data_IF_386355398890
#
_entry.id   IF_386355398890
#
_cell.length_a   1.000
_cell.length_b   1.000
_cell.length_c   1.000
_cell.angle_alpha   90.00
_cell.angle_beta   90.00
_cell.angle_gamma   90.00
#
_symmetry.space_group_name_H-M   'P 1'
#
loop_
_entity.id
_entity.type
_entity.pdbx_description
1 polymer ?
#
# COMPACT_ATOMS: atom_id res chain seq x y z
N UNK A 1 32.17 26.51 -18.90
CA UNK A 1 30.89 26.16 -18.28
C UNK A 1 31.26 25.34 -16.86
N UNK A 2 30.74 26.00 -15.69
CA UNK A 2 30.93 25.89 -14.30
C UNK A 2 29.73 24.37 -14.26
N UNK A 3 30.85 23.49 -13.57
CA UNK A 3 30.16 22.07 -12.89
C UNK A 3 28.82 22.54 -12.25
N UNK A 4 28.51 23.56 -11.80
CA UNK A 4 27.29 23.90 -10.93
C UNK A 4 26.19 24.33 -11.74
N UNK A 5 26.48 24.90 -13.33
CA UNK A 5 25.70 25.47 -14.28
C UNK A 5 24.90 24.04 -14.86
N UNK A 6 26.04 22.72 -15.28
CA UNK A 6 25.78 21.86 -15.66
C UNK A 6 24.95 21.02 -14.61
N UNK A 7 24.85 20.73 -13.24
CA UNK A 7 23.89 20.48 -11.91
C UNK A 7 22.57 21.25 -12.36
N UNK A 8 22.37 22.49 -12.66
CA UNK A 8 21.67 23.08 -12.73
C UNK A 8 20.58 23.15 -13.59
N UNK A 9 21.21 22.93 -15.27
CA UNK A 9 20.53 22.50 -16.88
C UNK A 9 19.94 21.25 -16.77
N UNK A 10 20.76 20.16 -16.12
CA UNK A 10 20.42 18.67 -15.60
C UNK A 10 18.90 18.57 -14.85
N UNK A 11 18.89 19.40 -13.85
CA UNK A 11 17.94 19.50 -12.62
C UNK A 11 16.62 20.23 -13.53
N UNK A 12 16.71 21.36 -14.32
CA UNK A 12 16.00 21.94 -14.97
C UNK A 12 14.88 21.02 -16.18
N UNK A 13 16.05 19.92 -16.55
CA UNK A 13 15.84 19.04 -18.06
C UNK A 13 14.99 17.62 -17.26
N UNK A 14 15.39 17.32 -15.81
CA UNK A 14 14.75 16.46 -14.79
C UNK A 14 13.46 16.94 -14.48
N UNK A 15 13.10 18.28 -13.97
CA UNK A 15 12.00 18.89 -13.49
C UNK A 15 10.38 19.03 -14.97
N UNK A 16 11.26 19.67 -16.00
CA UNK A 16 10.43 19.32 -17.52
C UNK A 16 9.93 17.97 -17.89
N UNK A 17 11.36 17.21 -17.66
CA UNK A 17 10.75 15.69 -17.55
C UNK A 17 9.38 15.34 -16.89
N UNK A 18 9.85 15.44 -15.79
CA UNK A 18 8.77 15.34 -14.75
C UNK A 18 7.03 15.74 -14.91
N UNK A 19 7.22 17.54 -15.64
CA UNK A 19 5.82 18.12 -15.72
C UNK A 19 5.47 17.25 -17.33
N UNK A 20 6.00 17.28 -17.77
CA UNK A 20 5.54 16.36 -19.27
C UNK A 20 5.02 14.89 -18.91
N UNK A 21 5.82 14.24 -18.48
CA UNK A 21 5.61 12.69 -18.26
C UNK A 21 3.85 12.97 -17.24
N UNK A 22 3.89 14.14 -16.27
CA UNK A 22 2.52 14.31 -15.64
C UNK A 22 1.75 14.70 -16.19
N UNK A 23 1.71 15.38 -17.60
CA UNK A 23 0.67 15.64 -18.43
C UNK A 23 0.68 14.66 -19.18
N UNK A 24 1.42 13.75 -19.62
CA UNK A 24 0.97 12.34 -20.72
C UNK A 24 -0.03 11.48 -19.77
N UNK A 25 0.61 11.39 -18.41
CA UNK A 25 0.05 10.71 -17.39
C UNK A 25 -1.53 10.89 -17.38
N UNK A 26 -1.70 12.57 -16.94
CA UNK A 26 -2.96 12.84 -16.64
C UNK A 26 -4.21 12.76 -18.14
N UNK A 27 -3.75 12.54 -19.24
CA UNK A 27 -4.06 12.35 -20.12
C UNK A 27 -4.33 10.81 -20.90
N UNK A 28 -3.92 10.28 -20.14
CA UNK A 28 -3.10 8.74 -20.41
C UNK A 28 -4.35 8.04 -20.16
N UNK A 29 -5.42 8.14 -19.45
CA UNK A 29 -6.82 7.46 -19.07
C UNK A 29 -7.78 7.69 -20.13
N UNK A 30 -7.90 8.93 -20.64
CA UNK A 30 -8.52 9.01 -21.69
C UNK A 30 -8.07 8.46 -23.03
N UNK A 31 -7.03 8.54 -23.27
CA UNK A 31 -6.51 7.97 -24.43
C UNK A 31 -6.31 6.41 -24.16
N UNK A 32 -6.60 5.37 -23.19
CA UNK A 32 -6.14 4.22 -22.89
C UNK A 32 -5.00 3.85 -22.90
N UNK A 33 -3.89 5.00 -22.29
CA UNK A 33 -2.48 4.43 -22.76
C UNK A 33 -1.78 4.31 -21.29
N UNK A 34 -2.14 4.72 -20.13
CA UNK A 34 -2.37 4.12 -18.64
C UNK A 34 -3.22 2.98 -18.05
N UNK A 35 -2.24 1.93 -17.74
CA UNK A 35 -3.07 0.87 -16.86
C UNK A 35 -2.37 1.05 -15.46
N UNK A 36 -1.00 1.68 -15.05
CA UNK A 36 -0.89 1.36 -13.50
C UNK A 36 -0.25 3.01 -13.35
N UNK A 37 -0.73 3.46 -12.77
CA UNK A 37 0.28 4.85 -12.32
C UNK A 37 0.77 4.32 -11.09
N UNK A 38 2.03 4.38 -10.61
CA UNK A 38 2.86 5.06 -9.37
C UNK A 38 3.50 5.98 -8.68
N UNK A 39 3.34 6.22 -7.66
CA UNK A 39 3.57 7.22 -6.75
C UNK A 39 4.40 6.86 -5.66
N UNK A 40 4.71 7.67 -4.61
CA UNK A 40 5.41 7.81 -3.57
C UNK A 40 4.96 8.77 -2.50
N UNK A 41 4.61 8.40 -1.27
CA UNK A 41 4.26 9.07 0.14
C UNK A 41 4.91 8.95 1.28
N UNK A 42 5.71 9.64 1.72
CA UNK A 42 6.33 9.85 3.02
C UNK A 42 5.44 9.70 4.19
N UNK A 43 5.97 8.73 4.99
CA UNK A 43 5.56 8.37 6.45
C UNK A 43 6.28 7.94 7.18
N UNK A 44 5.57 8.11 8.94
CA UNK A 44 6.16 8.00 9.80
C UNK A 44 6.78 6.25 9.98
N UNK A 45 6.09 5.26 9.13
CA UNK A 45 7.19 4.15 9.04
C UNK A 45 7.68 3.60 8.17
N UNK A 46 8.35 4.76 6.86
CA UNK A 46 9.05 4.96 6.44
C UNK A 46 8.40 5.32 5.35
N UNK A 47 9.20 5.72 3.98
CA UNK A 47 8.88 6.12 2.47
C UNK A 47 7.77 4.76 1.82
N UNK A 48 6.57 4.98 1.03
CA UNK A 48 5.67 4.04 0.48
C UNK A 48 5.05 4.17 -0.74
N UNK A 49 5.52 3.02 -1.68
CA UNK A 49 5.42 3.71 -2.79
C UNK A 49 3.67 3.02 -3.10
N UNK A 50 3.20 3.35 -3.40
CA UNK A 50 1.61 3.61 -4.41
C UNK A 50 1.63 2.93 -5.48
N UNK A 51 0.56 1.76 -6.07
CA UNK A 51 0.23 2.33 -7.43
C UNK A 51 -1.36 1.79 -7.52
N UNK A 52 -1.27 2.33 -8.23
CA UNK A 52 -3.17 2.85 -8.52
C UNK A 52 -3.74 2.33 -10.52
N UNK A 53 -4.83 1.81 -10.44
CA UNK A 53 -4.81 1.42 -11.70
C UNK A 53 -6.32 1.90 -12.08
N UNK A 54 -7.26 1.92 -13.35
CA UNK A 54 -8.39 2.59 -13.39
C UNK A 54 -9.36 1.59 -12.30
N UNK A 55 -9.41 0.71 -11.54
CA UNK A 55 -10.27 0.21 -10.60
C UNK A 55 -9.44 0.25 -8.80
N UNK A 56 -8.92 1.46 -8.91
CA UNK A 56 -8.31 1.77 -7.77
C UNK A 56 -7.18 1.43 -7.06
N UNK A 57 -6.43 1.11 -5.88
CA UNK A 57 -5.66 1.02 -5.42
C UNK A 57 -4.76 -0.36 -5.62
N UNK A 58 -4.07 -1.13 -6.31
CA UNK A 58 -3.61 -2.18 -6.26
C UNK A 58 -2.11 -2.77 -5.77
N UNK A 59 -1.44 -1.64 -4.96
CA UNK A 59 -0.46 -1.98 -4.34
C UNK A 59 0.45 -0.81 -3.02
N UNK A 60 0.72 -1.55 -2.34
CA UNK A 60 1.46 -0.27 -1.04
C UNK A 60 2.96 -1.32 -0.90
N UNK A 61 3.90 -0.79 -1.52
CA UNK A 61 5.14 -1.29 -0.97
C UNK A 61 5.76 -0.78 0.01
N UNK A 62 6.66 -1.20 0.71
CA UNK A 62 7.49 -0.28 1.90
C UNK A 62 8.25 -0.44 1.20
N UNK A 63 9.91 0.87 1.70
CA UNK A 63 10.62 1.55 1.09
C UNK A 63 11.68 0.42 0.82
N UNK A 64 11.95 -0.42 1.94
CA UNK A 64 13.06 -1.77 1.84
C UNK A 64 12.24 -3.14 0.96
N UNK A 65 11.49 -2.78 0.02
CA UNK A 65 10.89 -4.09 -0.82
C UNK A 65 11.74 -3.22 -1.85
N UNK A 66 12.43 -3.88 -2.65
CA UNK A 66 12.60 -3.81 -4.35
C UNK A 66 11.78 -3.46 -4.94
N UNK A 67 12.20 -2.19 -5.44
CA UNK A 67 11.27 -1.35 -6.36
C UNK A 67 11.19 -2.22 -7.76
N UNK A 68 12.27 -2.52 -8.30
CA UNK A 68 12.37 -3.05 -9.60
C UNK A 68 11.62 -3.94 -9.58
N UNK A 69 11.58 -5.27 -8.42
CA UNK A 69 11.32 -6.45 -8.54
C UNK A 69 9.24 -5.93 -7.99
N UNK A 70 8.67 -5.02 -7.48
CA UNK A 70 7.82 -4.27 -7.07
C UNK A 70 6.53 -4.15 -8.78
N UNK A 71 7.88 -3.08 -9.80
CA UNK A 71 7.25 -2.96 -10.74
C UNK A 71 6.86 -4.07 -11.62
N UNK A 72 8.30 -5.55 -11.48
CA UNK A 72 8.26 -6.21 -12.18
C UNK A 72 6.95 -6.87 -12.34
N UNK A 73 6.51 -7.51 -10.76
CA UNK A 73 5.39 -7.57 -10.28
C UNK A 73 4.16 -7.12 -11.18
N UNK A 74 3.74 -5.93 -11.04
CA UNK A 74 3.18 -5.14 -11.62
C UNK A 74 2.84 -5.17 -13.50
N UNK A 75 4.00 -5.11 -13.56
CA UNK A 75 4.13 -5.10 -15.08
C UNK A 75 3.52 -6.76 -15.18
N UNK A 76 3.56 -7.83 -14.36
CA UNK A 76 4.10 -9.12 -15.46
C UNK A 76 1.87 -9.67 -15.34
N UNK A 77 1.33 -8.88 -13.65
CA UNK A 77 0.44 -9.66 -12.92
C UNK A 77 -0.85 -8.37 -13.77
N UNK A 78 -0.63 -7.43 -14.06
CA UNK A 78 -1.32 -6.12 -14.09
C UNK A 78 -1.50 -5.26 -15.85
N UNK A 79 -0.24 -4.95 -16.20
CA UNK A 79 -0.02 -4.61 -17.33
C UNK A 79 1.72 -3.82 -17.42
N UNK A 80 2.30 -4.42 -18.34
CA UNK A 80 3.19 -3.70 -18.46
C UNK A 80 3.39 -1.78 -19.05
N UNK A 81 2.09 -0.87 -19.05
CA UNK A 81 2.23 0.10 -18.88
C UNK A 81 2.12 0.76 -17.89
N UNK A 82 2.95 1.14 -16.96
CA UNK A 82 3.64 1.79 -16.53
C UNK A 82 3.91 3.32 -16.28
N UNK A 83 3.37 4.06 -15.42
CA UNK A 83 3.99 5.50 -15.30
C UNK A 83 3.80 5.60 -13.99
N UNK A 84 4.89 6.73 -13.86
CA UNK A 84 5.07 7.53 -12.41
C UNK A 84 4.14 8.89 -12.86
N UNK A 85 3.33 9.12 -11.75
CA UNK A 85 1.83 9.83 -11.89
C UNK A 85 1.40 10.54 -11.09
N UNK A 86 2.08 11.32 -10.38
CA UNK A 86 1.47 12.41 -8.85
C UNK A 86 0.17 12.63 -8.83
N UNK A 87 -0.49 12.83 -9.68
CA UNK A 87 -1.97 13.14 -10.36
C UNK A 87 -2.38 12.34 -9.76
N UNK A 88 -2.44 11.18 -10.96
CA UNK A 88 -2.99 10.04 -11.17
C UNK A 88 -3.20 9.00 -9.66
N UNK A 89 -2.18 9.24 -8.77
CA UNK A 89 -1.95 8.39 -7.37
C UNK A 89 -2.27 9.46 -6.06
N UNK A 90 -2.84 10.60 -6.47
CA UNK A 90 -3.01 11.90 -5.40
C UNK A 90 -4.14 11.52 -4.68
N UNK A 91 -5.00 11.10 -4.81
CA UNK A 91 -6.35 10.20 -3.86
C UNK A 91 -5.86 9.22 -2.47
N UNK A 92 -5.22 8.45 -3.19
CA UNK A 92 -4.40 7.61 -2.39
C UNK A 92 -3.33 7.96 -1.86
N UNK A 93 -2.56 8.91 -1.84
CA UNK A 93 -1.56 9.48 -1.49
C UNK A 93 -2.00 9.71 -0.36
N UNK A 94 -2.79 11.18 -0.70
CA UNK A 94 -3.42 12.04 0.21
C UNK A 94 -4.04 11.24 1.60
N UNK A 95 -5.05 10.52 1.24
CA UNK A 95 -5.72 9.47 2.29
C UNK A 95 -4.80 8.58 3.09
N UNK A 96 -3.30 7.96 2.40
CA UNK A 96 -2.56 7.44 3.69
C UNK A 96 -1.95 9.03 4.47
N UNK A 97 -1.27 10.15 3.54
CA UNK A 97 -0.95 11.33 4.37
C UNK A 97 -2.21 11.60 6.01
N UNK A 98 -3.41 11.77 5.52
CA UNK A 98 -4.40 11.82 6.24
C UNK A 98 -4.47 10.70 7.28
N UNK A 99 -4.49 9.64 7.01
CA UNK A 99 -4.32 8.23 7.87
C UNK A 99 -3.36 8.64 9.43
N UNK A 100 -1.67 8.95 8.69
CA UNK A 100 -0.40 8.94 8.99
C UNK A 100 -0.45 10.77 9.64
N UNK A 101 -0.82 11.27 9.76
CA UNK A 101 -1.76 12.85 10.36
C UNK A 101 -2.66 11.96 11.96
N UNK A 102 -3.26 10.83 11.32
CA UNK A 102 -4.37 10.78 12.50
C UNK A 102 -5.92 11.36 12.34
N UNK A 103 -5.71 12.48 11.06
CA UNK A 103 -7.11 12.70 10.54
C UNK A 103 -8.35 12.02 10.14
N UNK A 104 -7.71 10.75 9.64
CA UNK A 104 -8.59 9.55 8.74
C UNK A 104 -8.48 8.45 9.22
N UNK A 105 -9.25 7.85 9.65
CA UNK A 105 -9.81 6.18 10.21
C UNK A 105 -10.43 5.54 9.27
N UNK A 106 -10.75 5.94 7.95
CA UNK A 106 -11.44 4.66 6.92
C UNK A 106 -10.71 5.42 5.55
N UNK A 107 -10.29 4.57 4.76
CA UNK A 107 -10.27 5.05 3.36
C UNK A 107 -11.30 4.61 2.86
N UNK A 108 -11.25 6.01 2.04
CA UNK A 108 -12.42 5.94 0.57
C UNK A 108 -11.53 5.43 -0.65
N UNK A 109 -10.62 5.26 -0.66
CA UNK A 109 -10.00 5.02 -2.15
C UNK A 109 -10.66 3.34 -2.74
N UNK A 110 -11.23 3.01 -3.65
CA UNK A 110 -11.15 1.93 -4.20
C UNK A 110 -9.94 0.95 -4.07
N UNK A 111 -10.59 -0.34 -3.67
CA UNK A 111 -9.12 -1.17 -3.79
C UNK A 111 -9.37 -2.50 -5.06
N UNK A 112 -8.32 -2.24 -5.84
CA UNK A 112 -8.22 -3.24 -6.89
C UNK A 112 -7.63 -4.39 -6.71
N UNK A 113 -8.20 -5.44 -6.71
CA UNK A 113 -7.51 -6.50 -5.80
C UNK A 113 -7.54 -8.00 -6.90
N UNK A 114 -6.98 -7.20 -7.82
CA UNK A 114 -6.39 -8.73 -9.13
C UNK A 114 -4.82 -9.21 -8.52
N UNK A 115 -4.31 -8.73 -7.58
CA UNK A 115 -2.99 -9.10 -7.14
C UNK A 115 -3.87 -9.81 -6.45
N UNK A 116 -5.05 -10.20 -5.46
CA UNK A 116 -5.12 -11.10 -4.34
C UNK A 116 -6.18 -12.48 -5.09
N UNK A 117 -5.53 -13.74 -5.00
CA UNK A 117 -6.10 -14.67 -5.26
C UNK A 117 -6.21 -15.83 -4.57
N UNK A 118 -7.22 -16.89 -4.41
CA UNK A 118 -7.08 -17.71 -3.55
C UNK A 118 -7.68 -17.14 -2.34
N UNK A 119 -7.62 -18.29 -0.75
CA UNK A 119 -7.77 -18.10 0.40
C UNK A 119 -7.36 -16.10 0.65
N UNK A 120 -6.71 -15.87 -0.18
CA UNK A 120 -6.50 -14.41 0.79
C UNK A 120 -7.53 -13.63 0.48
N UNK A 121 -8.22 -13.48 -0.84
CA UNK A 121 -9.04 -13.02 -1.57
C UNK A 121 -10.45 -12.47 -0.03
N UNK A 122 -10.72 -13.87 0.91
CA UNK A 122 -11.77 -14.39 1.80
C UNK A 122 -11.05 -13.71 2.97
N UNK A 123 -10.01 -13.93 3.50
CA UNK A 123 -9.07 -13.79 4.28
C UNK A 123 -8.51 -11.93 4.37
N UNK A 124 -8.12 -11.41 3.63
CA UNK A 124 -8.14 -9.78 3.13
C UNK A 124 -9.50 -9.29 3.17
N UNK A 125 -10.46 -9.51 2.86
CA UNK A 125 -12.09 -9.18 2.36
C UNK A 125 -12.55 -8.84 3.93
N UNK A 126 -12.46 -10.35 4.95
CA UNK A 126 -12.71 -10.51 6.26
C UNK A 126 -11.88 -8.98 7.65
N UNK A 127 -10.24 -9.12 7.05
CA UNK A 127 -9.31 -8.55 7.72
C UNK A 127 -9.39 -6.90 7.22
N UNK A 128 -10.34 -6.20 6.43
CA UNK A 128 -10.67 -4.50 5.79
C UNK A 128 -12.01 -4.69 6.51
N UNK A 129 -12.50 -5.28 7.12
CA UNK A 129 -13.80 -5.02 8.74
C UNK A 129 -13.61 -4.49 9.49
N UNK A 130 -12.13 -4.80 10.01
CA UNK A 130 -11.51 -5.02 11.22
C UNK A 130 -11.78 -3.35 11.48
N UNK A 131 -11.92 -2.95 12.70
CA UNK A 131 -12.35 -1.34 12.59
C UNK A 131 -10.81 -0.49 13.06
N UNK A 132 -10.63 0.88 12.95
CA UNK A 132 -9.70 1.47 13.27
C UNK A 132 -9.68 1.04 15.00
N UNK A 133 -8.41 0.99 15.64
CA UNK A 133 -8.55 0.67 16.85
C UNK A 133 -8.76 -0.66 17.54
N UNK A 134 -9.64 -1.64 16.27
CA UNK A 134 -9.77 -2.88 17.17
C UNK A 134 -9.03 -3.90 16.95
N UNK A 135 -8.66 -4.99 17.10
CA UNK A 135 -7.59 -6.07 17.40
C UNK A 135 -8.73 -7.34 16.95
N UNK A 136 -8.13 -8.25 15.50
CA UNK A 136 -8.45 -9.89 15.97
C UNK A 136 -7.26 -10.41 16.18
N UNK A 137 -7.63 -11.89 16.12
CA UNK A 137 -6.98 -12.59 15.99
C UNK A 137 -6.97 -13.79 14.81
N UNK A 138 -5.84 -14.55 14.57
CA UNK A 138 -5.43 -15.22 12.98
C UNK A 138 -6.44 -16.57 13.08
N UNK A 139 -6.84 -16.53 14.45
CA UNK A 139 -8.66 -17.48 14.83
C UNK A 139 -9.39 -17.19 14.59
N UNK A 140 -9.68 -15.45 15.13
CA UNK A 140 -10.74 -14.86 14.92
C UNK A 140 -11.32 -14.54 13.10
N UNK A 141 -9.85 -14.14 12.54
CA UNK A 141 -10.35 -14.12 10.90
C UNK A 141 -10.41 -15.45 10.45
N UNK A 142 -10.20 -16.25 10.84
CA UNK A 142 -10.35 -18.14 10.38
C UNK A 142 -11.65 -18.68 10.61
N UNK A 143 -11.87 -17.78 11.55
CA UNK A 143 -13.41 -18.39 12.22
C UNK A 143 -14.50 -17.49 11.28
N UNK A 144 -14.31 -16.36 10.80
CA UNK A 144 -15.06 -15.51 10.03
C UNK A 144 -15.04 -15.58 8.69
N UNK A 145 -14.08 -16.51 8.14
CA UNK A 145 -13.85 -16.81 6.87
C UNK A 145 -14.46 -18.37 6.51
N UNK A 146 -15.07 -18.95 8.03
CA UNK A 146 -16.05 -20.21 7.79
C UNK A 146 -14.54 -21.48 8.21
N UNK A 147 -13.83 -20.99 8.23
CA UNK A 147 -12.36 -22.20 8.33
C UNK A 147 -11.74 -22.02 9.76
N UNK A 148 -12.13 -22.43 10.79
CA UNK A 148 -11.82 -22.39 11.98
C UNK A 148 -10.46 -23.03 12.33
N UNK A 149 -10.31 -23.98 11.44
CA UNK A 149 -8.86 -24.52 11.74
C UNK A 149 -7.25 -23.66 10.78
N UNK A 150 -7.91 -23.44 10.19
CA UNK A 150 -7.08 -22.26 9.24
C UNK A 150 -5.91 -21.24 9.74
N UNK A 151 -5.77 -20.99 10.82
CA UNK A 151 -5.43 -20.12 11.30
C UNK A 151 -3.78 -19.92 10.83
N UNK A 152 -2.85 -20.51 10.50
CA UNK A 152 -1.57 -20.45 9.45
C UNK A 152 -1.72 -20.29 8.21
N UNK A 153 -3.24 -20.67 7.45
CA UNK A 153 -3.34 -20.36 6.27
C UNK A 153 -3.53 -18.51 6.14
N UNK A 154 -4.41 -18.41 7.09
CA UNK A 154 -4.47 -16.31 7.46
C UNK A 154 -3.20 -15.98 7.58
N UNK A 155 -2.94 -16.07 8.41
CA UNK A 155 -0.98 -15.70 8.49
C UNK A 155 -0.32 -15.97 7.32
N UNK A 156 -0.51 -17.11 6.25
CA UNK A 156 0.18 -16.25 4.97
C UNK A 156 -0.66 -15.89 4.02
N UNK A 157 -1.91 -15.33 4.28
CA UNK A 157 -2.68 -14.61 3.23
C UNK A 157 -2.21 -13.35 3.84
N UNK A 158 -1.89 -12.88 5.39
CA UNK A 158 -1.57 -11.55 5.63
C UNK A 158 -0.16 -10.98 5.10
N UNK A 159 0.67 -11.92 5.63
CA UNK A 159 1.80 -12.19 4.96
C UNK A 159 2.11 -11.87 3.55
N UNK A 160 1.29 -11.86 2.72
CA UNK A 160 0.87 -11.53 1.16
C UNK A 160 0.61 -10.42 0.98
N UNK A 161 -0.57 -9.48 1.55
CA UNK A 161 -1.49 -8.09 1.82
C UNK A 161 -0.56 -7.49 0.50
N UNK A 162 -0.92 -7.29 -0.45
CA UNK A 162 -0.36 -6.49 -1.93
C UNK A 162 -0.66 -4.88 -1.18
N UNK A 163 -1.72 -4.57 -0.29
CA UNK A 163 -2.00 -3.13 0.19
C UNK A 163 -2.12 -2.88 1.39
N UNK A 164 -0.88 -3.22 2.14
CA UNK A 164 -1.03 -3.07 3.94
C UNK A 164 -0.99 -1.87 4.00
N UNK A 165 -1.62 -1.70 5.44
CA UNK A 165 -1.99 -0.28 5.76
C UNK A 165 -3.94 0.00 5.67
N UNK A 166 -4.18 0.33 4.07
CA UNK A 166 -5.37 0.26 3.58
C UNK A 166 -6.18 -0.85 4.42
N UNK A 167 -5.59 -1.84 3.78
CA UNK A 167 -6.23 -3.56 4.37
C UNK A 167 -5.75 -3.89 5.53
N UNK A 168 -6.07 -3.99 6.46
CA UNK A 168 -5.46 -3.63 7.79
C UNK A 168 -5.18 -4.90 8.56
N UNK A 169 -3.91 -5.34 8.24
CA UNK A 169 -3.38 -6.91 8.05
C UNK A 169 -2.36 -6.43 9.71
N UNK A 170 -1.88 -5.92 10.04
CA UNK A 170 -1.85 -5.43 11.32
C UNK A 170 -2.24 -5.55 12.62
N UNK A 171 -3.61 -5.10 12.48
CA UNK A 171 -5.00 -5.45 13.48
C UNK A 171 -5.13 -6.73 13.46
N UNK A 172 -4.46 -7.70 13.05
CA UNK A 172 -4.20 -9.10 13.29
C UNK A 172 -3.24 -9.75 14.32
N UNK A 173 -3.22 -10.12 15.26
CA UNK A 173 -2.33 -10.12 16.27
C UNK A 173 -2.71 -11.97 16.68
N UNK A 174 -1.54 -12.79 17.44
CA UNK A 174 -1.45 -13.83 18.18
C UNK A 174 -2.56 -14.17 18.97
N UNK A 175 -2.91 -15.16 19.31
CA UNK A 175 -3.70 -15.63 20.98
C UNK A 175 -2.93 -14.71 22.01
N UNK A 176 -3.43 -14.46 22.61
CA UNK A 176 -3.07 -13.93 24.22
C UNK A 176 -2.52 -12.67 24.18
N UNK A 177 -2.56 -11.77 22.90
CA UNK A 177 -1.77 -10.57 22.91
C UNK A 177 -0.83 -10.47 21.73
N UNK A 178 -0.50 -11.71 21.41
CA UNK A 178 0.97 -11.41 21.08
C UNK A 178 1.51 -11.25 19.65
N UNK A 179 2.49 -9.72 19.28
CA UNK A 179 2.33 -9.77 18.33
C UNK A 179 3.40 -10.43 17.27
N UNK A 180 2.91 -11.21 16.03
CA UNK A 180 3.39 -12.15 15.95
C UNK A 180 3.19 -11.01 14.02
N UNK A 181 4.84 -11.67 13.01
CA UNK A 181 4.42 -11.66 11.67
C UNK A 181 4.17 -10.52 11.26
N UNK A 182 4.66 -9.18 10.48
CA UNK A 182 4.47 -8.77 9.92
C UNK A 182 5.09 -8.36 8.50
N UNK A 183 4.15 -8.51 7.45
CA UNK A 183 4.89 -8.34 6.38
C UNK A 183 6.37 -7.19 6.13
N UNK A 184 5.78 -5.82 6.53
CA UNK A 184 6.77 -4.77 6.48
C UNK A 184 7.36 -4.66 8.24
N UNK A 185 7.93 -5.73 8.78
CA UNK A 185 8.12 -5.84 9.97
C UNK A 185 7.60 -5.38 10.91
N UNK A 186 7.96 -6.18 12.08
CA UNK A 186 7.28 -5.55 13.34
C UNK A 186 7.38 -3.90 14.18
N UNK A 187 8.16 -3.44 14.11
CA UNK A 187 8.23 -2.40 14.26
C UNK A 187 7.48 -1.44 13.43
N UNK A 188 7.18 -1.31 12.56
CA UNK A 188 6.05 -1.10 11.58
C UNK A 188 4.76 -1.62 12.15
N UNK A 189 4.36 -2.79 12.06
CA UNK A 189 3.34 -2.96 13.03
C UNK A 189 3.34 -2.39 14.40
N UNK A 190 4.07 -2.27 14.94
CA UNK A 190 3.30 -1.54 16.58
C UNK A 190 3.35 0.16 15.87
N UNK A 191 4.42 0.62 15.68
CA UNK A 191 3.69 2.07 15.11
C UNK A 191 2.33 2.31 14.55
N UNK A 192 1.81 1.16 13.63
CA UNK A 192 0.34 1.44 12.97
C UNK A 192 -0.28 1.35 14.37
N UNK A 193 -0.20 0.25 15.62
CA UNK A 193 -0.92 0.09 16.55
C UNK A 193 -1.14 0.79 17.54
N UNK A 194 -0.07 1.97 17.88
CA UNK A 194 -0.06 3.41 18.62
C UNK A 194 -0.81 4.09 17.98
N UNK A 195 -0.56 4.20 16.62
CA UNK A 195 -1.15 5.33 15.52
C UNK A 195 -2.56 5.18 15.97
N UNK A 196 -3.20 4.35 16.07
CA UNK A 196 -4.48 3.50 16.42
C UNK A 196 -5.03 3.75 17.61
N UNK A 197 -4.04 3.50 18.44
CA UNK A 197 -4.42 3.79 19.87
C UNK A 197 -4.88 2.46 20.38
N UNK A 198 -4.57 1.29 19.68
CA UNK A 198 -4.85 -0.07 20.07
C UNK A 198 -3.61 -0.52 20.97
N UNK A 199 -2.88 -0.18 21.08
CA UNK A 199 -1.46 -0.30 21.98
C UNK A 199 -1.12 0.79 22.48
N UNK A 200 -0.84 0.98 24.16
CA UNK A 200 -0.06 1.86 24.47
C UNK A 200 1.33 2.29 24.42
N UNK A 201 1.59 3.32 23.77
CA UNK A 201 3.35 3.96 23.67
C UNK A 201 4.23 3.35 24.92
N UNK A 202 4.80 2.30 24.38
CA UNK A 202 6.00 2.26 25.84
C UNK A 202 6.49 2.79 26.58
#
# INVERSE_FOLDING_TARGET
>A
MNTNELKRLAAGDDDRARELADRIAAQAPDRNLLDVAVGEVDSPIGRLLVAVTPRGLARVAFEDEDRDRVLAELASRLSPRILESAAVTDDARRELEEFFAGERTRFGVKVDRRLIQGIARDVLRATSKIPYGELSTYGGVARQIGRPTAARAVGRALGSNPIPVVIPCHRVIGAGGALTGYAGGLDRKVALLELEGSLLPG
#
